data_IF_303332577086
#
_entry.id   IF_303332577086
#
_cell.length_a   1.000
_cell.length_b   1.000
_cell.length_c   1.000
_cell.angle_alpha   90.00
_cell.angle_beta   90.00
_cell.angle_gamma   90.00
#
_symmetry.space_group_name_H-M   'P 1'
#
loop_
_entity.id
_entity.type
_entity.pdbx_description
1 polymer ?
#
# COMPACT_ATOMS: atom_id res chain seq x y z
N UNK A 1 28.63 29.44 8.97
CA UNK A 1 28.02 27.76 8.15
C UNK A 1 26.72 27.24 9.08
N UNK A 2 25.64 28.16 8.81
CA UNK A 2 24.53 26.69 9.29
C UNK A 2 24.29 25.95 8.49
N UNK A 3 24.37 24.38 9.47
CA UNK A 3 24.23 23.39 8.57
C UNK A 3 22.19 23.09 9.03
N UNK A 4 21.37 23.41 7.62
CA UNK A 4 20.00 23.15 8.04
C UNK A 4 19.91 21.72 8.32
N UNK A 5 19.20 21.28 9.71
CA UNK A 5 18.42 20.43 10.06
C UNK A 5 17.35 20.06 9.03
N UNK A 6 17.80 18.65 8.26
CA UNK A 6 16.86 17.66 7.58
C UNK A 6 15.40 17.81 7.83
N UNK A 7 14.60 18.72 7.49
CA UNK A 7 13.03 18.17 8.00
C UNK A 7 12.76 16.94 7.61
N UNK A 8 12.80 16.24 8.69
CA UNK A 8 12.31 14.51 8.33
C UNK A 8 10.94 14.71 8.86
N UNK A 9 10.39 14.42 7.23
CA UNK A 9 9.47 14.35 6.75
C UNK A 9 8.25 13.13 7.74
N UNK A 10 7.61 13.42 8.55
CA UNK A 10 6.82 11.97 9.09
C UNK A 10 6.30 11.08 8.18
N UNK A 11 7.34 10.22 8.25
CA UNK A 11 7.89 8.79 7.51
C UNK A 11 6.15 8.01 7.46
N UNK A 12 5.79 8.64 6.10
CA UNK A 12 4.02 7.70 6.29
C UNK A 12 3.99 6.67 5.85
N UNK A 13 3.21 5.58 6.53
CA UNK A 13 3.33 3.91 6.14
C UNK A 13 3.16 3.62 4.79
N UNK A 14 4.68 2.85 4.23
CA UNK A 14 4.59 2.66 3.44
C UNK A 14 4.33 0.98 2.93
N UNK A 15 3.59 0.51 2.46
CA UNK A 15 3.10 -0.90 2.45
C UNK A 15 3.27 -1.51 0.64
N UNK A 16 3.85 -2.91 0.40
CA UNK A 16 3.53 -3.31 -1.18
C UNK A 16 2.05 -3.89 -1.51
N UNK A 17 1.70 -3.92 -2.78
CA UNK A 17 0.28 -4.02 -2.85
C UNK A 17 0.56 -5.78 -3.19
N UNK A 18 -0.26 -6.46 -2.55
CA UNK A 18 -0.44 -7.79 -2.35
C UNK A 18 0.31 -8.32 -0.99
N UNK A 19 0.88 -7.10 0.12
CA UNK A 19 1.66 -7.89 1.25
C UNK A 19 0.80 -6.63 2.55
N UNK A 20 0.64 -7.52 3.40
CA UNK A 20 0.32 -7.08 4.77
C UNK A 20 1.61 -6.81 5.67
N UNK A 21 1.65 -5.53 6.52
CA UNK A 21 1.82 -4.85 7.34
C UNK A 21 1.30 -4.61 8.87
N UNK A 22 1.85 -5.23 9.69
CA UNK A 22 1.15 -4.80 11.05
C UNK A 22 1.93 -3.80 11.67
N UNK A 23 0.54 -2.90 11.87
CA UNK A 23 0.70 -1.71 12.74
C UNK A 23 0.74 -1.84 14.07
N UNK A 24 1.28 -1.24 15.02
CA UNK A 24 1.04 -1.50 16.42
C UNK A 24 0.36 -0.03 16.90
N UNK A 25 -0.47 -0.06 18.04
CA UNK A 25 -1.06 1.23 18.32
C UNK A 25 -0.60 1.34 20.01
N UNK A 26 -0.40 2.41 19.94
CA UNK A 26 0.28 2.84 21.71
C UNK A 26 -0.74 2.66 22.71
N UNK A 27 -1.95 2.71 22.18
CA UNK A 27 -3.57 2.46 22.74
C UNK A 27 -4.52 2.08 22.18
N UNK A 28 -5.72 1.65 22.78
CA UNK A 28 -6.75 0.78 22.00
C UNK A 28 -7.34 1.68 21.00
N UNK A 29 -7.06 0.78 19.92
CA UNK A 29 -8.35 1.42 18.99
C UNK A 29 -9.81 1.03 18.91
N UNK A 30 -10.83 2.07 18.68
CA UNK A 30 -12.51 1.84 18.74
C UNK A 30 -12.78 2.45 17.65
N UNK A 31 -12.31 2.98 16.68
CA UNK A 31 -13.13 3.00 15.34
C UNK A 31 -11.66 2.94 14.40
N UNK A 32 -11.22 2.31 13.27
CA UNK A 32 -10.43 2.47 11.97
C UNK A 32 -11.09 3.10 10.98
N UNK A 33 -10.76 3.91 10.39
CA UNK A 33 -10.95 4.00 8.96
C UNK A 33 -9.88 4.43 7.49
N UNK A 34 -10.39 3.85 6.36
CA UNK A 34 -9.24 3.88 5.49
C UNK A 34 -9.83 4.67 4.44
N UNK A 35 -9.09 5.56 4.31
CA UNK A 35 -9.65 6.68 2.89
C UNK A 35 -10.35 6.02 1.07
N UNK A 36 -9.71 5.28 1.02
CA UNK A 36 -10.00 4.33 0.32
C UNK A 36 -9.11 3.24 0.40
N UNK A 37 -10.58 1.99 0.02
CA UNK A 37 -10.50 0.72 0.72
C UNK A 37 -10.28 0.05 -0.70
N UNK A 38 -9.31 0.65 -1.77
CA UNK A 38 -9.54 -0.09 -3.21
C UNK A 38 -8.05 0.06 -3.47
N UNK A 39 -7.31 1.17 -2.46
CA UNK A 39 -5.96 1.14 -2.11
C UNK A 39 -5.18 0.41 -1.08
N UNK A 40 -6.00 0.76 0.05
CA UNK A 40 -5.46 0.05 0.84
C UNK A 40 -6.77 -0.66 1.92
N UNK A 41 -6.49 -1.87 2.87
CA UNK A 41 -7.28 -2.40 3.38
C UNK A 41 -6.75 -2.76 4.90
N UNK A 42 -8.00 -2.69 5.95
CA UNK A 42 -7.29 -2.83 7.23
C UNK A 42 -8.22 -3.99 8.16
N UNK A 43 -7.89 -5.40 8.71
CA UNK A 43 -8.11 -5.98 9.44
C UNK A 43 -7.97 -5.59 10.85
N UNK A 44 -8.59 -5.76 12.07
CA UNK A 44 -8.40 -5.32 13.40
C UNK A 44 -8.01 -6.84 14.04
N UNK A 45 -6.94 -6.84 14.63
CA UNK A 45 -6.62 -8.58 15.67
C UNK A 45 -6.41 -8.22 16.59
N UNK A 46 -6.43 -7.27 17.49
CA UNK A 46 -7.01 -7.00 18.92
C UNK A 46 -6.93 -5.41 18.72
N UNK A 47 -7.13 -4.77 20.17
CA UNK A 47 -7.65 -3.43 20.24
C UNK A 47 -5.73 -2.25 19.94
N UNK A 48 -4.78 -3.12 19.93
CA UNK A 48 -3.80 -2.68 19.63
C UNK A 48 -2.84 -2.85 18.33
N UNK A 49 -3.36 -3.77 17.81
CA UNK A 49 -2.96 -4.72 16.47
C UNK A 49 -3.48 -4.34 15.49
N UNK A 50 -3.35 -4.37 14.57
CA UNK A 50 -3.60 -3.93 13.20
C UNK A 50 -3.21 -4.24 12.03
N UNK A 51 -3.86 -5.27 11.27
CA UNK A 51 -3.05 -5.31 9.92
C UNK A 51 -3.46 -5.13 8.82
N UNK A 52 -2.48 -3.95 8.10
CA UNK A 52 -2.63 -3.15 6.77
C UNK A 52 -2.55 -3.97 5.82
N UNK A 53 -3.31 -3.98 4.95
CA UNK A 53 -2.89 -4.70 3.46
C UNK A 53 -2.98 -3.86 2.21
N UNK A 54 -1.77 -3.97 1.23
CA UNK A 54 -2.14 -2.89 0.07
C UNK A 54 -2.64 -3.63 -0.64
N UNK A 55 -3.85 -3.22 -1.49
CA UNK A 55 -4.69 -3.65 -2.23
C UNK A 55 -4.58 -3.25 -3.82
N UNK A 56 -3.97 -1.66 -4.36
CA UNK A 56 -3.78 -1.24 -4.73
C UNK A 56 -2.54 -0.22 -4.87
N UNK A 57 -1.82 0.11 -5.84
CA UNK A 57 -0.95 1.32 -5.40
C UNK A 57 -1.75 2.54 -5.96
N UNK A 58 -1.20 3.52 -4.95
CA UNK A 58 -1.69 4.90 -4.16
C UNK A 58 -1.15 5.43 -3.46
N UNK A 59 -1.80 6.66 -3.09
CA UNK A 59 -1.61 6.82 -1.80
C UNK A 59 -3.05 7.31 -1.45
N UNK A 60 -3.36 7.17 -0.09
CA UNK A 60 -3.99 6.77 0.67
C UNK A 60 -3.95 7.33 2.08
N UNK A 61 -4.87 7.28 3.15
CA UNK A 61 -4.87 7.71 4.32
C UNK A 61 -5.32 6.33 5.29
N UNK A 62 -4.54 6.58 6.76
CA UNK A 62 -5.56 5.79 7.85
C UNK A 62 -5.66 6.42 8.73
N UNK A 63 -6.82 6.58 9.57
CA UNK A 63 -7.17 7.01 10.80
C UNK A 63 -7.76 6.35 11.57
N UNK A 64 -7.09 6.40 13.12
CA UNK A 64 -7.62 5.40 13.54
C UNK A 64 -7.91 5.80 15.09
N UNK A 65 -8.79 6.10 15.61
CA UNK A 65 -9.43 6.81 16.90
C UNK A 65 -9.50 5.91 17.96
N UNK A 66 -9.32 6.96 19.36
CA UNK A 66 -9.46 5.98 20.48
C UNK A 66 -11.17 6.26 20.73
N UNK A 67 -11.88 5.73 22.20
CA UNK A 67 -12.86 5.74 22.01
C UNK A 67 -13.26 7.43 22.79
N UNK A 68 -12.87 8.38 23.11
CA UNK A 68 -13.04 9.09 23.20
C UNK A 68 -12.85 10.53 22.27
N UNK A 69 -12.41 9.68 20.77
CA UNK A 69 -12.43 10.63 19.71
C UNK A 69 -11.37 11.21 19.49
N UNK A 70 -9.78 10.87 20.44
CA UNK A 70 -8.67 11.34 19.94
C UNK A 70 -8.06 10.47 18.99
N UNK A 71 -7.95 10.76 17.96
CA UNK A 71 -6.65 10.22 16.84
C UNK A 71 -5.47 9.92 17.44
N UNK A 72 -5.59 8.59 17.04
CA UNK A 72 -4.22 7.68 17.64
C UNK A 72 -3.22 7.43 16.68
N UNK A 73 -4.18 7.71 15.11
CA UNK A 73 -3.29 7.57 14.25
C UNK A 73 -4.03 7.93 12.91
N UNK A 74 -2.98 9.47 12.43
CA UNK A 74 -3.88 10.05 11.22
C UNK A 74 -2.50 10.11 10.09
N UNK A 75 -2.23 9.32 9.28
CA UNK A 75 -0.98 8.92 8.64
C UNK A 75 -1.62 8.93 6.93
N UNK A 76 -0.88 9.73 5.99
CA UNK A 76 -0.72 8.87 5.11
C UNK A 76 0.05 7.66 4.72
N UNK A 77 -0.52 6.70 3.97
CA UNK A 77 -0.43 5.15 3.53
C UNK A 77 0.16 5.43 2.12
N UNK A 78 1.37 4.82 1.55
CA UNK A 78 1.47 4.83 0.21
C UNK A 78 1.57 3.51 0.03
N UNK A 79 0.99 3.07 -1.05
CA UNK A 79 1.03 1.72 -1.44
C UNK A 79 2.26 1.60 -2.87
N UNK A 80 2.92 1.17 -2.84
CA UNK A 80 3.93 0.72 -3.80
C UNK A 80 3.45 -0.73 -4.86
N UNK A 81 3.64 -0.80 -5.97
CA UNK A 81 3.55 -2.03 -6.38
C UNK A 81 4.79 -2.92 -6.56
N UNK A 82 4.46 -4.18 -6.27
CA UNK A 82 5.15 -5.67 -5.69
C UNK A 82 6.33 -5.43 -7.12
N UNK A 83 7.70 -5.34 -6.89
CA UNK A 83 8.57 -6.14 -8.28
C UNK A 83 9.74 -6.80 -8.15
N UNK A 84 9.29 -7.26 -6.34
CA UNK A 84 10.37 -8.73 -6.38
C UNK A 84 9.81 -9.71 -7.46
N UNK A 85 10.85 -10.30 -7.93
CA UNK A 85 11.08 -11.35 -9.41
C UNK A 85 9.81 -11.32 -9.67
N UNK A 86 9.58 -9.97 -10.73
CA UNK A 86 8.56 -9.35 -11.63
C UNK A 86 9.36 -9.18 -12.90
N UNK A 87 8.65 -9.44 -14.02
CA UNK A 87 8.77 -8.90 -15.43
C UNK A 87 7.88 -7.84 -16.10
N UNK A 88 7.81 -6.81 -16.71
CA UNK A 88 6.99 -6.35 -17.54
C UNK A 88 7.69 -6.65 -18.88
N UNK A 89 7.01 -6.82 -19.47
CA UNK A 89 7.38 -6.89 -21.07
C UNK A 89 6.39 -6.08 -21.80
N UNK A 90 6.74 -5.43 -22.86
CA UNK A 90 6.18 -4.51 -23.48
C UNK A 90 6.29 -5.15 -25.37
N UNK A 91 5.20 -5.49 -25.39
CA UNK A 91 4.78 -5.72 -27.28
C UNK A 91 4.20 -5.00 -28.22
N UNK A 92 4.45 -3.83 -28.84
CA UNK A 92 3.31 -3.05 -28.83
C UNK A 92 2.40 -2.27 -28.13
N UNK A 93 1.27 -2.84 -28.18
CA UNK A 93 0.00 -2.30 -27.65
C UNK A 93 -0.18 -3.48 -26.01
N UNK A 94 0.64 -4.52 -26.00
CA UNK A 94 0.25 -5.22 -25.12
C UNK A 94 1.50 -5.67 -23.96
N UNK A 95 1.12 -5.18 -22.69
CA UNK A 95 1.67 -5.20 -22.20
C UNK A 95 1.33 -6.55 -20.94
N UNK A 96 2.57 -7.22 -20.64
CA UNK A 96 2.68 -8.27 -19.85
C UNK A 96 3.14 -8.47 -18.79
N UNK A 97 2.56 -8.79 -17.53
CA UNK A 97 3.43 -8.64 -16.05
C UNK A 97 3.85 -10.22 -16.05
N UNK A 98 5.02 -10.72 -15.74
CA UNK A 98 5.34 -12.07 -15.65
C UNK A 98 5.75 -12.14 -13.81
N UNK A 99 5.77 -13.47 -13.28
CA UNK A 99 6.48 -13.28 -12.13
C UNK A 99 7.61 -14.94 -12.03
N UNK A 100 8.83 -14.63 -11.86
CA UNK A 100 10.04 -15.54 -12.65
C UNK A 100 10.82 -15.76 -11.39
N UNK A 101 10.36 -17.15 -10.98
CA UNK A 101 11.24 -17.92 -10.29
C UNK A 101 11.17 -19.40 -10.20
N UNK A 102 12.28 -20.11 -11.05
CA UNK A 102 13.50 -20.01 -12.03
C UNK A 102 12.70 -19.55 -13.33
N UNK A 103 11.19 -20.58 -13.85
CA UNK A 103 10.85 -19.54 -14.98
C UNK A 103 9.52 -18.86 -14.52
N UNK A 104 9.29 -18.41 -15.97
CA UNK A 104 8.49 -17.06 -15.96
C UNK A 104 7.03 -17.74 -16.47
N UNK A 105 5.85 -17.14 -15.21
CA UNK A 105 4.74 -17.63 -15.49
C UNK A 105 3.67 -16.28 -15.49
N UNK A 106 2.60 -16.29 -16.08
CA UNK A 106 1.25 -15.11 -15.45
C UNK A 106 1.68 -14.47 -14.18
N UNK A 107 1.79 -13.70 -13.75
CA UNK A 107 2.27 -12.69 -12.66
C UNK A 107 0.67 -12.07 -11.88
N UNK A 108 0.29 -12.97 -10.63
CA UNK A 108 -0.78 -12.03 -10.10
C UNK A 108 -0.72 -10.45 -9.99
N UNK A 109 -1.96 -9.82 -10.73
CA UNK A 109 -2.18 -8.64 -10.81
C UNK A 109 -3.18 -8.09 -9.95
N UNK A 110 -3.12 -7.30 -9.03
CA UNK A 110 -4.50 -6.94 -8.40
C UNK A 110 -5.57 -5.90 -9.17
N UNK A 111 -6.87 -5.13 -8.96
CA UNK A 111 -7.73 -5.36 -9.99
C UNK A 111 -6.37 -3.54 -10.56
N UNK A 112 -5.88 -3.03 -9.87
CA UNK A 112 -5.41 -1.16 -10.24
C UNK A 112 -4.12 -1.61 -10.82
N UNK A 113 -3.29 -2.83 -10.89
CA UNK A 113 -2.44 -3.63 -12.02
C UNK A 113 -2.75 -3.47 -13.08
N UNK A 114 -3.78 -4.40 -13.00
CA UNK A 114 -4.50 -4.87 -14.46
C UNK A 114 -5.06 -3.87 -15.24
N UNK A 115 -5.69 -2.86 -14.54
CA UNK A 115 -6.27 -1.50 -15.30
C UNK A 115 -4.98 -0.59 -15.72
N UNK A 116 -3.95 -0.64 -14.72
CA UNK A 116 -2.92 0.15 -15.58
C UNK A 116 -2.29 -0.13 -16.57
N UNK A 117 -1.96 -1.80 -16.57
CA UNK A 117 -1.19 -2.47 -17.87
C UNK A 117 -1.82 -2.54 -18.99
N UNK A 118 -3.59 -2.67 -19.00
CA UNK A 118 -4.57 -2.27 -19.98
C UNK A 118 -4.51 -0.66 -20.11
N UNK A 119 -4.19 0.53 -19.66
CA UNK A 119 -3.98 1.21 -20.21
C UNK A 119 -2.92 1.73 -20.93
N UNK A 120 -1.63 0.89 -20.47
CA UNK A 120 -0.44 1.41 -21.34
C UNK A 120 -0.53 1.03 -22.42
N UNK A 121 -1.00 -0.34 -22.36
CA UNK A 121 -0.95 -1.42 -24.14
C UNK A 121 -1.93 -0.49 -24.99
N UNK A 122 -3.16 0.70 -24.24
CA UNK A 122 -4.26 0.99 -25.20
C UNK A 122 -3.23 2.16 -26.18
N UNK A 123 -2.07 2.39 -25.99
CA UNK A 123 -1.36 3.56 -26.60
C UNK A 123 -0.02 3.58 -27.71
#
# INVERSE_FOLDING_TARGET
MQWGIPASAAEGIQVETNQARIVKLPRAADTVIVGNPEIADVAVQDDQTIVLTGKGFGVTNLVVLAKDGTAIVDQQVTVSRQTVSTLRVYRRADVQTLSCTPMCEAAYLSNSEARSDASMGAQ
#
